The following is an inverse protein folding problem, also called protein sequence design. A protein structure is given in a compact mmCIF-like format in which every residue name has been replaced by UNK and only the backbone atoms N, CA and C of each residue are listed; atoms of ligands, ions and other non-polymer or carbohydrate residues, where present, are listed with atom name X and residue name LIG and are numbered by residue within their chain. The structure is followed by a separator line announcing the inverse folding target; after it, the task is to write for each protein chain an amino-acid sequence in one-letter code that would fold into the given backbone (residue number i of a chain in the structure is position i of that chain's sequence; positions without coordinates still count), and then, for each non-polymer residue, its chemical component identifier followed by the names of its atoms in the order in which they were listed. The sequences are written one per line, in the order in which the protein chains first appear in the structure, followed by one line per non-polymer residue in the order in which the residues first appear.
data_IF_756457979364
#
_entry.id   IF_756457979364
#
_cell.length_a   1.000
_cell.length_b   1.000
_cell.length_c   1.000
_cell.angle_alpha   90.00
_cell.angle_beta   90.00
_cell.angle_gamma   90.00
#
_symmetry.space_group_name_H-M   'P 1'
#
loop_
_entity.id
_entity.type
_entity.pdbx_description
1 polymer ?
#
# COMPACT_ATOMS: atom_id res chain seq x y z
N UNK A 1 -35.51 -21.00 -5.77
CA UNK A 1 -35.22 -20.55 -4.71
C UNK A 1 -33.95 -20.52 -4.73
N UNK A 2 -32.79 -19.42 -4.61
CA UNK A 2 -31.43 -19.88 -4.39
C UNK A 2 -30.73 -21.03 -3.45
N UNK A 3 -29.73 -21.87 -3.76
CA UNK A 3 -29.06 -22.34 -2.58
C UNK A 3 -27.67 -21.98 -2.58
N UNK A 4 -27.29 -21.91 -1.34
CA UNK A 4 -25.57 -22.41 -0.89
C UNK A 4 -25.11 -23.54 -1.60
N UNK A 5 -24.06 -22.92 -1.83
CA UNK A 5 -23.05 -23.92 -2.06
C UNK A 5 -21.89 -23.81 -1.74
N UNK A 6 -20.81 -25.22 -0.94
CA UNK A 6 -19.48 -25.12 -0.56
C UNK A 6 -19.09 -25.97 -1.80
N UNK A 7 -17.97 -25.57 -2.28
CA UNK A 7 -16.64 -26.26 -3.07
C UNK A 7 -17.65 -27.27 -3.64
N UNK A 8 -18.19 -26.81 -4.88
CA UNK A 8 -19.47 -27.48 -5.86
C UNK A 8 -20.15 -28.44 -5.33
N UNK A 9 -20.45 -28.43 -4.00
CA UNK A 9 -21.58 -29.32 -3.73
C UNK A 9 -22.72 -28.22 -2.20
N UNK A 10 -23.95 -28.93 -2.64
CA UNK A 10 -24.79 -27.86 -1.65
C UNK A 10 -24.51 -27.92 -0.56
N UNK A 11 -24.81 -26.97 0.27
CA UNK A 11 -24.73 -26.77 2.00
C UNK A 11 -25.77 -27.55 2.47
N UNK A 12 -25.27 -28.06 3.23
CA UNK A 12 -26.61 -29.00 4.07
C UNK A 12 -25.96 -29.75 5.45
N UNK A 13 -27.04 -29.54 6.32
CA UNK A 13 -26.83 -30.81 7.42
C UNK A 13 -26.75 -32.03 7.62
N UNK A 14 -27.54 -32.62 6.25
CA UNK A 14 -27.55 -33.83 5.71
C UNK A 14 -26.05 -33.99 5.09
N UNK A 15 -25.56 -33.44 4.46
CA UNK A 15 -24.15 -33.74 3.91
C UNK A 15 -22.97 -33.21 5.13
N UNK A 16 -23.79 -32.89 6.52
CA UNK A 16 -22.72 -32.18 7.31
C UNK A 16 -21.45 -31.21 6.83
N UNK A 17 -21.77 -30.85 5.78
CA UNK A 17 -20.68 -29.67 4.78
C UNK A 17 -21.59 -28.01 5.19
N UNK A 18 -22.06 -28.37 6.22
CA UNK A 18 -22.83 -26.78 6.44
C UNK A 18 -21.72 -25.43 8.09
N UNK A 19 -21.70 -24.32 7.85
CA UNK A 19 -21.21 -23.55 8.39
C UNK A 19 -22.55 -22.20 8.82
N UNK A 20 -22.26 -22.54 10.24
CA UNK A 20 -23.36 -21.43 10.98
C UNK A 20 -22.88 -19.66 10.77
N UNK A 21 -23.71 -19.55 10.46
CA UNK A 21 -23.42 -18.08 10.95
C UNK A 21 -22.52 -17.21 11.88
N UNK A 22 -22.97 -17.57 13.10
CA UNK A 22 -21.68 -17.33 13.65
C UNK A 22 -20.22 -18.01 13.55
N UNK A 23 -20.22 -19.18 13.42
CA UNK A 23 -19.05 -19.67 12.75
C UNK A 23 -18.05 -18.93 11.66
N UNK A 24 -19.13 -18.45 10.62
CA UNK A 24 -18.27 -18.03 9.43
C UNK A 24 -17.73 -16.10 9.51
N UNK A 25 -18.86 -16.30 10.65
CA UNK A 25 -18.64 -14.50 11.17
C UNK A 25 -17.47 -14.88 12.53
N UNK A 26 -16.89 -15.71 12.72
CA UNK A 26 -15.91 -15.14 13.60
C UNK A 26 -14.94 -16.15 12.89
N UNK A 27 -14.66 -16.49 11.89
CA UNK A 27 -13.38 -16.89 11.61
C UNK A 27 -13.02 -16.30 9.66
N UNK A 28 -14.25 -16.20 9.13
CA UNK A 28 -13.94 -16.19 7.77
C UNK A 28 -14.51 -14.43 6.95
N UNK A 29 -15.62 -13.73 7.87
CA UNK A 29 -16.19 -12.51 7.20
C UNK A 29 -16.82 -11.61 8.21
N UNK A 30 -16.66 -10.59 7.97
CA UNK A 30 -17.40 -9.77 8.46
C UNK A 30 -18.56 -9.75 8.15
N UNK A 31 -19.69 -8.26 9.21
CA UNK A 31 -20.76 -8.88 8.61
C UNK A 31 -21.54 -8.10 7.40
N UNK A 32 -20.38 -7.01 7.03
CA UNK A 32 -20.77 -6.31 6.02
C UNK A 32 -19.61 -7.58 4.85
N UNK A 33 -19.15 -8.09 4.77
CA UNK A 33 -18.09 -9.25 3.85
C UNK A 33 -19.17 -9.49 3.22
N UNK A 34 -19.95 -10.31 4.15
CA UNK A 34 -20.81 -11.63 4.22
C UNK A 34 -22.28 -10.77 3.18
N UNK A 35 -22.55 -9.81 3.55
CA UNK A 35 -23.64 -9.20 2.82
C UNK A 35 -23.64 -8.53 1.44
N UNK A 36 -22.24 -7.93 1.17
CA UNK A 36 -22.21 -8.05 -0.06
C UNK A 36 -21.75 -9.27 -1.00
N UNK A 37 -21.20 -10.09 -0.52
CA UNK A 37 -21.26 -11.82 -1.35
C UNK A 37 -22.40 -11.80 -1.57
N UNK A 38 -23.71 -12.25 -0.74
CA UNK A 38 -25.36 -11.98 -0.90
C UNK A 38 -25.47 -11.60 -1.94
N UNK A 39 -25.12 -10.10 -2.12
CA UNK A 39 -26.19 -9.29 -3.15
C UNK A 39 -25.16 -8.83 -4.21
N UNK A 40 -23.84 -9.87 -4.38
CA UNK A 40 -23.40 -10.72 -5.70
C UNK A 40 -23.91 -11.31 -6.28
N UNK A 41 -25.25 -12.03 -5.93
CA UNK A 41 -25.70 -13.23 -6.14
C UNK A 41 -27.25 -12.79 -6.40
N UNK A 42 -28.39 -13.15 -7.24
CA UNK A 42 -29.34 -13.53 -7.76
C UNK A 42 -30.39 -14.34 -6.83
N UNK A 43 -31.30 -13.33 -6.16
CA UNK A 43 -32.62 -14.18 -4.74
C UNK A 43 -32.63 -15.74 -5.37
N UNK A 44 -33.16 -15.56 -6.71
CA UNK A 44 -33.44 -17.01 -7.38
C UNK A 44 -31.97 -17.64 -7.75
N UNK A 45 -31.15 -17.76 -7.71
CA UNK A 45 -29.93 -18.25 -8.42
C UNK A 45 -29.05 -18.84 -7.36
N UNK A 46 -28.13 -20.13 -7.26
CA UNK A 46 -27.58 -20.20 -6.55
C UNK A 46 -26.39 -19.71 -6.11
N UNK A 47 -26.02 -19.45 -4.93
CA UNK A 47 -24.69 -18.79 -4.18
C UNK A 47 -23.50 -19.95 -4.21
N UNK A 48 -22.54 -19.66 -4.59
CA UNK A 48 -20.83 -20.40 -3.57
C UNK A 48 -20.55 -19.81 -3.17
N UNK A 49 -20.33 -20.07 -2.24
CA UNK A 49 -19.73 -19.38 -0.57
C UNK A 49 -18.04 -19.92 -1.28
N UNK A 50 -17.28 -19.01 -2.58
CA UNK A 50 -15.67 -19.25 -2.55
C UNK A 50 -15.03 -18.31 -2.29
N UNK A 51 -13.43 -18.79 -2.07
CA UNK A 51 -12.37 -17.77 -1.73
C UNK A 51 -12.52 -16.86 -2.61
N UNK A 52 -12.48 -16.75 -4.12
CA UNK A 52 -12.90 -16.12 -4.82
C UNK A 52 -14.24 -14.85 -5.02
N UNK A 53 -15.23 -15.51 -4.51
CA UNK A 53 -16.46 -14.68 -4.07
C UNK A 53 -15.99 -13.41 -2.78
N UNK A 54 -15.31 -14.48 -2.06
CA UNK A 54 -14.46 -13.43 -1.06
C UNK A 54 -13.82 -12.36 -1.65
N UNK A 55 -12.71 -12.43 -2.55
CA UNK A 55 -11.81 -11.68 -2.90
C UNK A 55 -12.84 -10.62 -3.57
N UNK A 56 -13.97 -10.93 -4.15
CA UNK A 56 -14.69 -9.94 -5.49
C UNK A 56 -15.58 -9.31 -4.35
N UNK A 57 -15.71 -9.32 -2.86
CA UNK A 57 -16.75 -8.63 -2.22
C UNK A 57 -15.67 -7.56 -1.21
N UNK A 58 -14.47 -8.19 -0.96
CA UNK A 58 -13.39 -7.47 -0.42
C UNK A 58 -13.01 -6.44 -1.30
N UNK A 59 -12.67 -6.48 -2.39
CA UNK A 59 -12.37 -5.54 -3.90
C UNK A 59 -13.41 -4.33 -4.18
N UNK A 60 -14.39 -5.14 -3.78
CA UNK A 60 -16.01 -4.47 -4.09
C UNK A 60 -15.90 -3.02 -2.58
N UNK A 61 -15.59 -3.47 -1.62
CA UNK A 61 -15.81 -2.95 -0.66
C UNK A 61 -14.55 -2.28 -0.30
N UNK A 62 -13.45 -1.93 -0.70
CA UNK A 62 -12.23 -1.57 -0.76
C UNK A 62 -12.23 -0.32 -1.53
N UNK A 63 -12.93 -0.64 -2.55
CA UNK A 63 -13.30 0.25 -3.84
C UNK A 63 -14.59 1.31 -3.34
N UNK A 64 -15.11 1.56 -3.35
CA UNK A 64 -16.13 2.06 -2.51
C UNK A 64 -15.71 3.04 -1.70
N UNK A 65 -14.99 2.12 -0.13
CA UNK A 65 -14.64 2.70 0.89
C UNK A 65 -12.96 3.90 0.55
N UNK A 66 -12.27 3.19 -0.63
CA UNK A 66 -11.60 4.24 -0.94
C UNK A 66 -12.02 5.72 -1.73
N UNK A 67 -13.34 5.63 -2.30
CA UNK A 67 -13.60 6.84 -3.26
C UNK A 67 -14.38 7.70 -1.74
N UNK A 68 -15.19 7.24 0.02
CA UNK A 68 -15.76 7.59 0.27
C UNK A 68 -14.27 8.52 0.97
N UNK A 69 -13.23 7.69 1.47
CA UNK A 69 -11.98 8.54 1.89
C UNK A 69 -11.42 9.62 1.13
N UNK A 70 -11.38 9.12 -0.18
CA UNK A 70 -10.77 10.31 -0.95
C UNK A 70 -11.80 11.95 -1.15
N UNK A 71 -13.09 11.33 -1.20
CA UNK A 71 -14.16 12.83 -1.07
C UNK A 71 -14.14 13.38 0.17
N UNK A 72 -14.48 12.69 1.41
CA UNK A 72 -14.30 13.22 2.63
C UNK A 72 -13.11 13.50 3.16
N UNK A 73 -12.07 13.20 2.98
CA UNK A 73 -10.36 14.18 2.68
C UNK A 73 -10.51 15.52 2.05
N UNK A 74 -11.54 15.85 0.99
CA UNK A 74 -11.28 16.73 -0.19
C UNK A 74 -12.48 17.52 0.68
N UNK A 75 -13.47 17.79 1.23
CA UNK A 75 -14.19 17.75 2.02
C UNK A 75 -13.46 18.39 3.75
N UNK A 76 -12.97 17.90 3.62
CA UNK A 76 -12.11 18.28 4.86
C UNK A 76 -11.31 19.32 4.91
N UNK A 77 -10.33 19.53 4.22
CA UNK A 77 -9.52 19.99 3.16
C UNK A 77 -9.93 21.36 2.76
N UNK A 78 -10.76 21.60 2.33
CA UNK A 78 -11.89 22.88 1.97
C UNK A 78 -12.72 23.48 2.95
N UNK A 79 -13.10 22.36 4.01
CA UNK A 79 -13.45 23.02 5.02
C UNK A 79 -12.61 23.58 6.44
N UNK A 80 -10.89 23.71 6.29
CA UNK A 80 -10.35 23.84 6.35
C UNK A 80 -9.20 24.91 6.32
N UNK A 81 -9.93 25.97 4.49
CA UNK A 81 -9.43 26.33 3.95
C UNK A 81 -10.41 27.34 4.04
N UNK A 82 -12.08 27.49 4.17
CA UNK A 82 -12.81 28.67 4.29
C UNK A 82 -13.43 28.13 6.11
N UNK A 83 -12.58 29.11 6.48
CA UNK A 83 -13.47 29.42 8.10
C UNK A 83 -14.88 29.94 7.94
N UNK A 84 -15.85 29.26 8.07
CA UNK A 84 -17.49 29.58 8.01
C UNK A 84 -18.28 29.71 7.12
N UNK A 85 -18.19 29.32 6.37
CA UNK A 85 -19.59 29.12 5.28
C UNK A 85 -20.02 27.56 5.47
N UNK A 86 -21.38 27.61 5.75
CA UNK A 86 -22.00 26.29 5.56
C UNK A 86 -22.77 26.17 4.41
N UNK A 87 -23.28 25.36 3.80
CA UNK A 87 -23.52 24.56 2.74
C UNK A 87 -23.09 24.57 1.68
N UNK A 88 -22.24 23.40 1.11
CA UNK A 88 -22.44 23.03 0.09
C UNK A 88 -23.47 22.79 -0.83
N UNK A 89 -24.05 24.26 -1.30
CA UNK A 89 -25.19 24.44 -2.09
C UNK A 89 -25.10 23.81 -3.62
N UNK A 90 -25.81 22.77 -3.82
CA UNK A 90 -25.57 22.39 -5.16
C UNK A 90 -26.13 23.38 -5.96
N UNK A 91 -25.59 24.17 -7.24
CA UNK A 91 -26.40 24.97 -7.91
C UNK A 91 -27.52 24.21 -8.96
N UNK A 92 -28.19 24.17 -8.74
CA UNK A 92 -29.04 23.15 -10.01
C UNK A 92 -28.41 23.79 -11.50
N UNK A 93 -27.96 22.75 -12.48
CA UNK A 93 -27.53 22.50 -14.04
C UNK A 93 -25.88 23.20 -13.77
N UNK A 94 -25.40 22.76 -14.77
CA UNK A 94 -25.38 21.55 -16.23
C UNK A 94 -25.11 20.20 -16.18
N UNK A 95 -26.43 20.01 -17.65
CA UNK A 95 -26.79 18.44 -18.17
C UNK A 95 -25.64 17.66 -18.43
N UNK A 96 -24.02 18.21 -18.15
CA UNK A 96 -23.28 17.45 -18.42
C UNK A 96 -22.36 17.12 -17.46
N UNK A 97 -21.27 15.81 -18.10
CA UNK A 97 -20.36 15.59 -16.53
C UNK A 97 -20.91 14.41 -15.39
N UNK A 98 -20.58 14.83 -14.09
CA UNK A 98 -20.49 13.61 -13.16
C UNK A 98 -21.97 14.07 -12.56
N UNK A 99 -22.87 14.62 -12.89
CA UNK A 99 -24.04 14.90 -12.58
C UNK A 99 -24.99 13.48 -13.48
N UNK A 100 -24.60 13.90 -14.72
CA UNK A 100 -25.41 13.29 -15.60
C UNK A 100 -25.35 11.82 -15.70
N UNK A 101 -24.20 11.42 -14.93
CA UNK A 101 -23.69 9.71 -14.80
C UNK A 101 -24.15 9.84 -13.48
N UNK A 102 -24.38 10.50 -12.78
CA UNK A 102 -25.42 10.77 -11.33
C UNK A 102 -26.85 9.97 -11.60
N UNK A 103 -27.82 11.06 -12.23
CA UNK A 103 -28.88 10.93 -12.74
C UNK A 103 -29.00 9.41 -13.63
N UNK A 104 -28.16 9.12 -14.35
CA UNK A 104 -28.14 8.06 -15.23
C UNK A 104 -28.20 6.51 -14.15
N UNK A 105 -27.26 6.54 -13.28
CA UNK A 105 -26.71 5.79 -12.34
C UNK A 105 -28.16 5.36 -11.75
N UNK A 106 -29.02 6.83 -10.96
CA UNK A 106 -30.55 6.78 -10.76
C UNK A 106 -31.26 6.01 -11.03
N UNK A 107 -30.86 5.88 -12.34
CA UNK A 107 -32.31 5.51 -13.84
C UNK A 107 -31.74 3.89 -13.62
N UNK A 108 -30.44 3.39 -13.91
CA UNK A 108 -30.07 2.19 -14.40
C UNK A 108 -30.39 1.26 -12.99
N UNK A 109 -30.35 1.77 -11.68
CA UNK A 109 -30.66 0.98 -10.33
C UNK A 109 -32.16 1.16 -10.04
N UNK A 110 -33.12 2.20 -10.60
CA UNK A 110 -34.19 1.69 -10.39
C UNK A 110 -34.57 0.28 -11.28
N UNK A 111 -33.90 0.62 -12.23
CA UNK A 111 -34.53 -0.90 -13.68
C UNK A 111 -33.90 -1.74 -12.99
N UNK A 112 -32.57 -2.11 -12.25
CA UNK A 112 -32.02 -3.19 -11.81
C UNK A 112 -33.14 -3.90 -10.45
N UNK A 113 -33.49 -3.02 -9.71
CA UNK A 113 -34.44 -3.04 -8.42
C UNK A 113 -35.61 -3.58 -9.17
N UNK A 114 -36.22 -3.03 -10.10
CA UNK A 114 -37.69 -3.06 -10.24
C UNK A 114 -38.06 -4.54 -11.80
N UNK A 115 -36.74 -4.94 -11.84
CA UNK A 115 -36.44 -6.05 -12.53
C UNK A 115 -36.05 -7.72 -11.47
N UNK A 116 -36.78 -7.90 -10.72
CA UNK A 116 -37.04 -8.89 -9.91
C UNK A 116 -36.00 -8.86 -8.73
N UNK A 117 -35.34 -7.70 -8.35
CA UNK A 117 -34.40 -7.36 -7.30
C UNK A 117 -33.09 -7.90 -7.65
N UNK A 118 -32.60 -7.36 -8.96
CA UNK A 118 -31.47 -7.77 -9.68
C UNK A 118 -30.26 -6.58 -8.84
N UNK A 119 -29.85 -7.40 -7.78
CA UNK A 119 -28.96 -7.13 -6.92
C UNK A 119 -27.67 -6.75 -7.13
N UNK A 120 -27.19 -8.09 -8.32
CA UNK A 120 -25.78 -8.34 -9.18
C UNK A 120 -25.98 -7.14 -9.58
N UNK A 121 -26.94 -6.40 -10.68
CA UNK A 121 -26.47 -5.49 -11.36
C UNK A 121 -26.90 -4.00 -10.44
N UNK A 122 -27.34 -3.97 -9.64
CA UNK A 122 -27.39 -2.59 -8.57
C UNK A 122 -25.89 -2.23 -8.57
N UNK A 123 -25.02 -3.55 -7.66
CA UNK A 123 -23.26 -2.87 -7.05
C UNK A 123 -22.85 -2.86 -8.38
N UNK A 124 -22.89 -3.40 -9.52
CA UNK A 124 -22.41 -2.58 -10.97
C UNK A 124 -22.76 -1.51 -10.98
N UNK A 125 -23.90 -0.81 -11.13
CA UNK A 125 -23.80 0.36 -11.39
C UNK A 125 -23.36 1.30 -10.28
N UNK A 126 -23.06 0.99 -8.95
CA UNK A 126 -22.83 1.70 -7.79
C UNK A 126 -20.94 1.79 -8.12
N UNK A 127 -20.71 0.43 -8.62
CA UNK A 127 -18.85 0.40 -9.20
C UNK A 127 -18.87 1.16 -10.28
N UNK A 128 -19.26 1.18 -11.26
CA UNK A 128 -19.26 2.08 -12.60
C UNK A 128 -19.39 3.75 -12.16
N UNK A 129 -20.29 4.20 -11.19
CA UNK A 129 -20.30 5.28 -10.69
C UNK A 129 -19.24 5.93 -9.97
N UNK A 130 -18.66 5.13 -8.94
CA UNK A 130 -17.71 5.30 -8.51
C UNK A 130 -16.32 5.15 -8.74
N UNK A 131 -16.45 4.35 -10.15
CA UNK A 131 -15.14 4.64 -10.85
C UNK A 131 -15.50 5.82 -12.64
N UNK A 132 -16.46 6.23 -12.37
CA UNK A 132 -16.06 7.60 -13.24
C UNK A 132 -15.92 8.68 -12.09
N UNK A 133 -16.63 9.10 -10.86
CA UNK A 133 -16.27 9.81 -10.28
C UNK A 133 -14.45 10.21 -9.68
N UNK A 134 -13.92 8.57 -9.58
CA UNK A 134 -12.75 8.33 -9.42
C UNK A 134 -11.66 9.40 -10.40
N UNK A 135 -12.01 8.77 -11.54
CA UNK A 135 -11.53 9.53 -12.98
C UNK A 135 -11.20 11.17 -12.66
N UNK A 136 -11.94 11.80 -11.97
CA UNK A 136 -12.08 13.18 -11.79
C UNK A 136 -11.55 13.52 -10.39
N UNK A 137 -11.54 12.91 -9.72
CA UNK A 137 -10.30 12.33 -8.26
C UNK A 137 -8.86 12.56 -9.13
N UNK A 138 -8.77 11.67 -10.04
CA UNK A 138 -6.90 11.73 -10.17
C UNK A 138 -6.68 12.82 -11.19
N UNK A 139 -7.63 13.14 -11.99
CA UNK A 139 -7.50 14.19 -12.89
C UNK A 139 -7.41 15.76 -12.45
N UNK A 140 -7.14 15.83 -11.00
CA UNK A 140 -7.21 16.87 -10.41
C UNK A 140 -7.93 18.19 -10.44
N UNK A 141 -9.57 17.92 -10.92
CA UNK A 141 -10.72 18.25 -11.23
C UNK A 141 -11.07 18.47 -10.12
N UNK A 142 -10.62 17.74 -8.53
CA UNK A 142 -11.67 17.01 -8.07
C UNK A 142 -12.30 18.30 -6.98
N UNK A 143 -11.10 19.40 -6.77
CA UNK A 143 -11.72 20.84 -5.76
C UNK A 143 -13.05 21.57 -6.89
N UNK A 144 -13.35 21.41 -7.99
CA UNK A 144 -14.21 22.34 -8.74
C UNK A 144 -14.90 21.02 -9.16
N UNK A 145 -15.17 20.05 -8.67
CA UNK A 145 -16.30 19.31 -8.82
C UNK A 145 -16.63 18.56 -7.52
N UNK A 146 -16.25 19.24 -6.60
CA UNK A 146 -16.77 18.44 -5.25
C UNK A 146 -18.09 18.23 -4.14
N UNK A 147 -18.74 19.42 -4.90
CA UNK A 147 -20.56 19.54 -4.88
C UNK A 147 -20.87 18.28 -5.55
N UNK A 148 -20.40 17.62 -6.74
CA UNK A 148 -21.16 16.32 -7.45
C UNK A 148 -20.14 15.62 -6.93
N UNK A 149 -19.23 15.56 -6.56
CA UNK A 149 -18.57 14.45 -5.79
C UNK A 149 -19.16 13.91 -4.63
N UNK A 150 -20.13 14.76 -3.64
CA UNK A 150 -20.54 14.77 -2.21
C UNK A 150 -21.61 14.34 -2.58
N UNK A 151 -22.40 15.10 -3.87
CA UNK A 151 -23.63 14.47 -3.66
C UNK A 151 -23.84 12.27 -4.31
N UNK A 152 -22.73 12.32 -5.27
CA UNK A 152 -22.74 10.92 -5.43
C UNK A 152 -22.43 10.44 -4.00
N UNK A 153 -21.30 10.45 -3.33
CA UNK A 153 -20.98 9.99 -2.05
C UNK A 153 -22.57 9.73 -1.53
N UNK A 154 -23.07 10.87 -1.03
CA UNK A 154 -24.64 10.62 -0.25
C UNK A 154 -25.84 9.78 -0.80
N UNK A 155 -25.92 9.55 -2.27
CA UNK A 155 -26.63 8.98 -3.12
C UNK A 155 -25.93 7.58 -2.87
N UNK A 156 -24.81 7.28 -3.05
CA UNK A 156 -24.29 5.72 -2.85
C UNK A 156 -24.25 5.29 -1.21
N UNK A 157 -24.34 6.14 0.13
CA UNK A 157 -24.56 6.50 1.10
C UNK A 157 -25.95 5.62 1.18
N UNK A 158 -26.97 6.58 0.73
CA UNK A 158 -28.10 6.41 0.74
C UNK A 158 -28.71 4.69 0.38
N UNK A 159 -28.11 4.28 -0.86
CA UNK A 159 -28.61 3.39 -1.59
C UNK A 159 -27.62 1.93 -0.43
N UNK A 160 -26.23 2.14 0.36
CA UNK A 160 -25.87 1.07 0.46
C UNK A 160 -26.75 0.81 2.18
N UNK A 161 -27.12 2.14 2.70
CA UNK A 161 -28.01 2.08 3.83
C UNK A 161 -29.00 0.88 3.94
N UNK A 162 -29.83 1.68 2.07
CA UNK A 162 -30.58 0.30 2.32
C UNK A 162 -30.33 -1.18 1.78
N UNK A 163 -29.10 -1.15 1.79
CA UNK A 163 -28.90 -2.35 1.05
C UNK A 163 -28.36 -3.19 2.63
N UNK A 164 -28.33 -2.72 3.09
CA UNK A 164 -28.15 -2.94 4.63
C UNK A 164 -26.44 -3.04 5.40
N UNK A 165 -25.59 -2.51 4.65
CA UNK A 165 -24.85 -2.69 4.41
C UNK A 165 -23.94 -1.88 5.48
N UNK A 166 -24.45 -0.61 6.05
CA UNK A 166 -23.59 -0.25 7.13
C UNK A 166 -24.31 -0.58 8.64
N UNK A 167 -24.30 -0.89 9.85
CA UNK A 167 -24.67 -0.88 10.79
C UNK A 167 -25.59 0.08 11.39
N UNK A 168 -25.11 1.09 11.44
CA UNK A 168 -24.87 2.56 12.08
C UNK A 168 -26.47 3.23 11.10
N UNK A 169 -26.41 2.38 9.80
CA UNK A 169 -27.70 3.24 8.73
C UNK A 169 -28.87 3.81 9.59
N UNK A 170 -29.40 4.75 9.26
CA UNK A 170 -30.79 5.25 9.72
C UNK A 170 -31.41 5.85 8.92
N UNK A 171 -32.49 5.46 7.96
CA UNK A 171 -33.53 6.49 7.10
C UNK A 171 -33.02 7.96 8.07
N UNK A 172 -33.02 8.81 7.04
CA UNK A 172 -33.54 9.03 6.02
C UNK A 172 -32.20 8.39 4.84
N UNK A 173 -30.92 8.11 6.09
CA UNK A 173 -29.83 7.92 5.22
C UNK A 173 -29.18 9.05 4.93
N UNK A 174 -28.66 10.17 5.83
CA UNK A 174 -28.08 11.00 5.43
C UNK A 174 -26.51 10.82 5.68
N UNK A 175 -25.54 12.01 5.70
CA UNK A 175 -24.37 11.56 5.62
C UNK A 175 -23.66 11.16 4.71
N UNK A 176 -21.88 10.63 4.53
CA UNK A 176 -20.83 10.63 3.29
C UNK A 176 -20.17 9.35 3.82
N UNK A 177 -20.52 8.19 3.22
CA UNK A 177 -19.66 6.87 3.99
C UNK A 177 -20.71 6.16 4.58
N UNK A 178 -19.98 4.81 4.91
CA UNK A 178 -20.92 3.93 6.03
C UNK A 178 -19.77 4.35 7.57
N UNK A 179 -19.81 3.74 8.36
CA UNK A 179 -19.04 3.79 9.06
C UNK A 179 -18.11 2.35 8.96
N UNK A 180 -16.92 2.17 9.73
CA UNK A 180 -15.91 1.20 9.94
C UNK A 180 -16.39 0.03 10.83
N UNK A 181 -16.39 -1.29 9.99
CA UNK A 181 -16.79 -2.61 10.22
C UNK A 181 -16.69 -3.16 11.90
N UNK A 182 -16.03 -2.07 12.97
CA UNK A 182 -15.92 -2.29 14.23
C UNK A 182 -15.81 -1.00 15.06
N UNK A 183 -16.39 0.01 14.94
CA UNK A 183 -16.39 1.13 15.97
C UNK A 183 -17.48 1.24 16.94
N UNK A 184 -17.57 0.61 17.90
CA UNK A 184 -18.36 0.63 19.22
C UNK A 184 -18.20 2.00 19.77
N UNK A 185 -19.58 2.85 19.98
CA UNK A 185 -19.62 4.22 20.85
C UNK A 185 -18.72 4.42 21.36
N UNK A 186 -17.61 4.79 20.91
CA UNK A 186 -16.12 5.41 22.22
C UNK A 186 -16.75 6.69 22.42
N UNK A 187 -15.86 6.76 23.43
CA UNK A 187 -16.17 8.21 24.45
C UNK A 187 -15.21 9.07 23.47
N UNK A 188 -15.89 10.34 23.04
CA UNK A 188 -15.22 11.46 22.28
C UNK A 188 -13.39 11.40 22.83
N UNK A 189 -13.78 11.57 23.74
CA UNK A 189 -12.04 12.23 24.39
C UNK A 189 -11.14 10.81 24.19
N UNK A 190 -11.51 9.79 24.63
CA UNK A 190 -11.04 8.02 24.59
C UNK A 190 -10.85 8.17 23.04
N UNK A 191 -11.48 8.40 22.33
CA UNK A 191 -11.47 8.69 20.30
C UNK A 191 -10.06 9.20 19.98
N UNK A 192 -10.31 10.49 20.45
CA UNK A 192 -8.94 11.15 20.09
C UNK A 192 -7.81 11.00 20.83
N UNK A 193 -7.40 10.46 22.27
CA UNK A 193 -6.45 10.36 22.90
C UNK A 193 -5.00 9.55 21.86
N UNK A 194 -5.00 9.09 21.32
CA UNK A 194 -3.29 8.17 20.34
C UNK A 194 -3.62 9.38 19.34
N UNK A 195 -4.09 10.67 18.64
CA UNK A 195 -4.31 11.51 17.81
C UNK A 195 -3.49 12.64 18.30
N UNK A 196 -3.88 12.83 19.61
CA UNK A 196 -3.37 13.81 20.64
C UNK A 196 -2.03 13.50 21.20
N UNK A 197 -1.83 11.90 21.34
CA UNK A 197 -0.56 11.82 21.89
C UNK A 197 0.77 11.91 20.40
N UNK A 198 0.32 11.55 19.62
CA UNK A 198 1.37 11.28 18.56
C UNK A 198 1.63 13.27 18.29
N UNK A 199 0.60 14.20 18.45
CA UNK A 199 0.65 15.62 18.17
C UNK A 199 1.74 16.03 19.10
N UNK A 200 1.53 15.61 20.51
CA UNK A 200 2.33 16.19 21.55
C UNK A 200 4.32 15.42 21.22
N UNK A 201 3.76 13.91 21.12
CA UNK A 201 5.68 13.71 20.80
C UNK A 201 5.83 14.62 19.45
N UNK A 202 5.62 14.44 18.55
CA UNK A 202 6.08 15.58 17.58
C UNK A 202 6.04 16.86 17.74
N UNK A 203 5.45 17.31 18.26
CA UNK A 203 5.62 19.14 18.85
C UNK A 203 7.12 18.53 19.68
N UNK A 204 7.15 17.61 20.38
CA UNK A 204 8.71 18.01 21.14
C UNK A 204 9.85 17.21 20.37
N UNK A 205 9.41 16.47 19.45
CA UNK A 205 10.49 15.98 18.79
C UNK A 205 10.69 17.27 17.41
N UNK A 206 10.12 17.85 17.30
CA UNK A 206 10.01 19.62 16.59
C UNK A 206 11.42 20.65 17.61
N UNK A 207 10.64 20.52 18.67
CA UNK A 207 11.28 21.73 19.67
C UNK A 207 12.32 21.40 19.92
N UNK A 208 13.22 19.25 19.87
CA UNK A 208 14.24 19.37 19.99
C UNK A 208 15.02 19.10 18.94
N UNK A 209 14.56 19.97 17.96
CA UNK A 209 15.59 19.50 16.44
C UNK A 209 15.73 21.31 16.47
N UNK A 210 15.28 22.49 17.70
CA UNK A 210 15.95 24.17 17.52
C UNK A 210 16.18 24.42 16.12
N UNK A 211 15.32 24.47 15.24
CA UNK A 211 14.93 25.21 14.22
C UNK A 211 14.40 26.42 13.93
N UNK A 212 15.17 27.07 13.79
CA UNK A 212 15.11 28.75 13.82
C UNK A 212 13.99 29.45 12.79
N UNK A 213 12.95 28.79 12.28
CA UNK A 213 12.13 29.86 11.68
C UNK A 213 10.88 30.09 12.31
N UNK A 214 10.62 31.08 12.26
CA UNK A 214 8.97 31.84 12.55
C UNK A 214 7.33 30.86 12.00
N UNK A 215 7.81 30.51 10.50
CA UNK A 215 6.61 29.66 10.54
C UNK A 215 6.75 28.52 11.25
N UNK A 216 7.46 27.72 11.77
CA UNK A 216 7.78 26.60 12.24
C UNK A 216 7.18 27.10 13.97
N UNK A 217 7.38 28.51 14.43
CA UNK A 217 7.70 28.86 15.75
C UNK A 217 5.97 28.98 15.99
N UNK A 218 5.58 29.46 14.78
CA UNK A 218 4.04 29.88 15.13
C UNK A 218 2.82 28.58 14.87
N UNK A 219 3.61 27.22 13.74
CA UNK A 219 2.77 26.42 13.85
C UNK A 219 2.74 25.71 15.30
N UNK A 220 4.17 25.58 15.81
CA UNK A 220 4.23 25.13 17.30
C UNK A 220 2.59 25.57 18.36
N UNK A 221 2.64 27.00 18.39
CA UNK A 221 1.66 27.38 19.01
C UNK A 221 0.16 27.30 19.08
N UNK A 222 0.02 26.44 18.07
CA UNK A 222 -1.74 26.01 17.99
C UNK A 222 -1.78 25.25 19.04
N UNK A 223 -3.06 25.08 19.27
CA UNK A 223 -3.58 24.67 20.46
C UNK A 223 -4.77 23.78 19.55
N UNK A 224 -4.68 22.62 19.00
CA UNK A 224 -5.72 21.41 18.33
C UNK A 224 -6.37 21.22 19.57
N UNK A 225 -6.43 21.07 21.06
CA UNK A 225 -7.26 20.59 22.06
C UNK A 225 -8.33 21.76 22.19
N UNK A 226 -8.04 22.89 21.51
CA UNK A 226 -9.12 24.06 21.76
C UNK A 226 -10.29 23.79 20.75
N UNK A 227 -9.61 23.13 19.47
CA UNK A 227 -10.47 23.48 18.40
C UNK A 227 -11.16 22.02 18.23
N UNK A 228 -10.60 20.95 19.23
CA UNK A 228 -11.24 19.46 19.27
C UNK A 228 -12.60 20.04 20.53
N UNK A 229 -12.25 20.57 21.69
CA UNK A 229 -13.10 20.93 22.52
C UNK A 229 -14.90 21.52 22.05
N UNK A 230 -14.37 23.16 20.94
CA UNK A 230 -15.36 23.15 20.28
C UNK A 230 -16.36 22.61 18.96
N UNK A 231 -15.07 21.61 18.31
CA UNK A 231 -16.47 20.67 17.49
C UNK A 231 -16.93 19.41 18.36
N UNK A 232 -16.72 18.76 19.64
CA UNK A 232 -17.11 18.41 20.27
C UNK A 232 -18.72 18.75 21.12
N UNK A 233 -18.45 20.15 21.74
CA UNK A 233 -19.69 20.48 22.09
C UNK A 233 -20.29 21.06 21.18
N UNK A 234 -20.26 21.34 20.12
CA UNK A 234 -21.52 21.36 18.58
C UNK A 234 -22.14 19.95 18.40
N UNK A 235 -21.53 18.99 19.41
CA UNK A 235 -22.62 18.05 19.23
C UNK A 235 -21.50 16.74 18.10
N UNK A 236 -20.74 17.09 17.61
CA UNK A 236 -20.02 16.09 16.56
C UNK A 236 -19.55 15.01 17.26
N UNK A 237 -19.52 13.56 16.83
CA UNK A 237 -19.53 12.56 17.76
C UNK A 237 -18.48 11.45 16.97
N UNK A 238 -17.82 11.88 15.53
CA UNK A 238 -17.81 11.12 14.37
C UNK A 238 -16.43 11.26 14.54
N UNK A 239 -15.58 10.46 14.85
CA UNK A 239 -14.09 10.07 15.30
C UNK A 239 -13.06 11.02 14.42
N UNK A 240 -13.26 10.25 13.19
CA UNK A 240 -12.89 11.24 12.32
C UNK A 240 -12.36 12.81 12.32
N UNK A 241 -13.58 13.01 12.16
CA UNK A 241 -13.80 14.71 12.44
C UNK A 241 -13.58 15.35 13.70
N UNK A 242 -13.55 14.42 14.74
CA UNK A 242 -12.80 14.88 16.10
C UNK A 242 -11.71 14.72 16.13
N UNK A 243 -10.93 14.02 15.16
CA UNK A 243 -9.07 13.81 15.51
C UNK A 243 -8.60 14.88 14.18
N UNK A 244 -9.33 15.50 12.99
CA UNK A 244 -9.00 16.33 12.01
C UNK A 244 -7.99 17.31 12.85
N UNK A 245 -8.49 17.94 13.78
CA UNK A 245 -7.71 19.40 14.68
C UNK A 245 -6.16 18.56 14.48
N UNK A 246 -5.96 17.31 15.39
CA UNK A 246 -4.69 17.06 15.88
C UNK A 246 -3.99 16.93 14.29
N UNK A 247 -4.43 16.03 13.26
CA UNK A 247 -3.74 15.76 12.27
C UNK A 247 -3.84 16.89 11.27
N UNK A 248 -4.65 17.84 11.23
CA UNK A 248 -4.35 19.17 10.15
C UNK A 248 -2.80 19.68 11.28
N UNK A 249 -2.81 20.01 12.33
CA UNK A 249 -1.52 20.82 13.02
C UNK A 249 -0.20 19.55 12.91
N UNK A 250 -0.41 18.54 12.82
CA UNK A 250 0.69 17.67 12.67
C UNK A 250 1.10 17.67 11.19
N UNK A 251 0.49 17.40 10.30
CA UNK A 251 0.36 17.69 8.77
C UNK A 251 1.53 18.95 8.48
N UNK A 252 0.32 19.93 9.20
CA UNK A 252 0.79 21.47 8.33
C UNK A 252 2.46 21.21 9.39
N UNK A 253 3.02 21.21 10.28
CA UNK A 253 4.27 21.25 10.84
C UNK A 253 5.11 20.35 9.39
N UNK A 254 4.61 18.94 9.65
CA UNK A 254 5.56 18.12 8.97
C UNK A 254 5.71 19.16 6.93
N UNK A 255 4.54 19.17 6.57
CA UNK A 255 4.89 20.33 5.23
C UNK A 255 5.56 21.24 5.17
N UNK A 256 5.77 22.39 6.42
CA UNK A 256 6.68 23.36 6.44
C UNK A 256 7.81 23.07 6.79
N UNK A 257 8.05 21.65 7.63
CA UNK A 257 9.65 20.92 7.58
C UNK A 257 10.24 20.79 6.38
N UNK A 258 9.64 20.16 5.85
CA UNK A 258 10.14 19.77 3.89
C UNK A 258 10.03 20.68 2.98
N UNK A 259 9.60 21.73 3.57
CA UNK A 259 9.94 23.45 2.72
C UNK A 259 11.15 23.87 3.37
N UNK A 260 11.17 23.79 4.44
CA UNK A 260 12.88 24.32 4.83
C UNK A 260 13.89 23.60 5.20
N UNK A 261 13.42 21.99 4.48
CA UNK A 261 14.20 21.23 4.86
C UNK A 261 15.70 21.64 3.86
N UNK A 262 15.70 22.38 2.87
CA UNK A 262 16.86 22.96 2.26
C UNK A 262 17.57 24.29 2.21
N UNK A 263 17.04 24.72 3.47
CA UNK A 263 17.87 25.99 3.98
C UNK A 263 18.71 25.33 5.44
N UNK A 264 18.44 24.33 6.01
CA UNK A 264 18.54 24.12 7.21
C UNK A 264 20.39 23.63 7.23
N UNK A 265 20.64 23.41 7.94
CA UNK A 265 22.30 22.58 7.82
C UNK A 265 22.29 20.66 7.76
N UNK A 266 23.29 20.44 7.72
CA UNK A 266 23.11 19.14 6.79
C UNK A 266 22.84 17.97 7.69
N UNK A 267 23.31 18.10 9.10
CA UNK A 267 22.63 17.22 10.79
C UNK A 267 21.20 17.24 10.45
N UNK A 268 20.35 18.78 10.59
CA UNK A 268 19.40 18.88 10.94
C UNK A 268 18.55 18.62 10.01
N UNK A 269 19.31 18.46 8.78
CA UNK A 269 18.17 18.28 7.22
C UNK A 269 17.86 16.47 7.14
N UNK A 270 19.14 15.88 7.84
CA UNK A 270 18.80 14.22 8.15
C UNK A 270 17.62 14.26 8.81
N UNK A 271 17.81 14.69 10.12
CA UNK A 271 16.84 14.44 10.93
C UNK A 271 15.33 14.61 10.73
N UNK A 272 15.29 16.11 9.94
CA UNK A 272 14.01 16.41 9.55
C UNK A 272 13.44 15.47 9.30
N UNK A 273 14.40 15.34 7.31
CA UNK A 273 13.82 13.68 6.52
C UNK A 273 13.46 12.47 7.51
N UNK A 274 14.19 12.57 8.75
CA UNK A 274 13.82 10.86 9.54
C UNK A 274 12.82 11.37 10.26
N UNK A 275 12.40 12.45 10.58
CA UNK A 275 11.20 12.72 11.38
C UNK A 275 9.52 12.53 10.82
N UNK A 276 10.34 13.33 9.45
CA UNK A 276 8.84 13.24 8.38
C UNK A 276 8.53 12.19 7.64
N UNK A 277 9.62 11.06 7.79
CA UNK A 277 9.42 9.65 7.24
C UNK A 277 8.35 8.89 8.00
N UNK A 278 9.04 9.34 9.20
CA UNK A 278 8.81 8.38 11.04
C UNK A 278 6.88 8.94 10.83
N UNK A 279 6.96 10.59 10.61
CA UNK A 279 5.37 10.76 10.93
C UNK A 279 4.45 10.17 10.04
N UNK A 280 4.90 10.13 8.74
CA UNK A 280 3.76 9.55 7.70
C UNK A 280 4.03 8.13 7.72
N UNK A 281 5.14 7.38 7.73
CA UNK A 281 5.07 5.97 7.66
C UNK A 281 5.08 5.57 8.99
N UNK A 282 5.13 5.56 9.94
CA UNK A 282 4.17 5.20 11.56
C UNK A 282 3.53 5.66 11.63
N UNK A 283 3.56 6.55 13.02
CA UNK A 283 2.96 7.54 13.50
C UNK A 283 1.53 7.29 13.05
N UNK A 284 1.28 8.39 11.90
CA UNK A 284 0.30 8.04 11.48
C UNK A 284 -0.05 6.95 11.16
N UNK A 285 0.12 6.30 10.46
CA UNK A 285 0.00 4.62 9.76
C UNK A 285 -0.91 3.96 10.70
N UNK A 286 -0.31 3.68 12.23
CA UNK A 286 -0.59 2.69 13.06
C UNK A 286 -2.22 3.06 13.41
N UNK A 287 -2.39 4.72 13.56
CA UNK A 287 -3.55 4.96 13.34
C UNK A 287 -4.73 5.56 12.44
N UNK A 288 -4.21 4.52 11.26
CA UNK A 288 -5.17 4.07 10.38
C UNK A 288 -5.81 5.65 9.70
N UNK A 289 -3.85 6.25 9.10
CA UNK A 289 -4.08 8.07 8.77
C UNK A 289 -3.01 7.95 7.81
N UNK A 290 -3.30 7.85 6.30
CA UNK A 290 -2.53 8.10 4.75
C UNK A 290 -2.08 9.69 4.95
N UNK A 291 -1.20 10.15 5.06
CA UNK A 291 -1.10 11.38 4.27
C UNK A 291 -0.67 11.69 2.55
N UNK A 292 -1.34 12.22 1.54
CA UNK A 292 -1.38 11.97 0.06
C UNK A 292 -0.75 13.37 0.16
N UNK A 293 0.40 13.53 -0.29
CA UNK A 293 1.35 14.92 -0.34
C UNK A 293 0.82 14.97 -2.01
N UNK A 294 0.47 16.68 -2.13
CA UNK A 294 -0.07 17.17 -3.38
C UNK A 294 0.93 17.96 -4.30
N UNK A 295 0.84 18.22 -5.51
CA UNK A 295 1.88 19.20 -6.08
C UNK A 295 1.60 20.45 -5.71
N UNK A 296 2.57 21.29 -6.47
CA UNK A 296 2.35 23.09 -6.39
C UNK A 296 2.18 23.23 -4.90
N UNK A 297 3.00 22.68 -3.97
CA UNK A 297 3.00 23.26 -2.41
C UNK A 297 1.38 23.32 -1.82
N UNK A 298 0.74 22.56 -2.50
CA UNK A 298 -0.56 22.33 -1.54
C UNK A 298 -0.59 21.77 -0.39
N UNK A 299 -1.41 21.72 0.98
CA UNK A 299 -1.10 20.80 2.00
C UNK A 299 -1.54 19.20 1.47
N UNK A 300 -0.85 18.54 2.72
CA UNK A 300 -0.77 17.25 2.09
C UNK A 300 -2.52 16.86 2.06
N UNK A 301 -3.46 15.97 1.73
CA UNK A 301 -4.52 15.19 1.62
C UNK A 301 -4.48 14.18 2.77
N UNK A 302 -5.22 14.53 3.93
CA UNK A 302 -5.52 13.54 5.17
C UNK A 302 -6.37 12.57 4.56
N UNK A 303 -6.28 11.10 4.81
CA UNK A 303 -7.15 10.17 4.23
C UNK A 303 -7.39 9.09 5.72
N UNK A 304 -8.21 8.66 5.95
CA UNK A 304 -8.90 8.03 6.71
C UNK A 304 -8.67 6.31 6.10
N UNK A 305 -8.16 5.35 6.75
CA UNK A 305 -7.99 4.03 5.79
C UNK A 305 -7.91 3.41 7.13
N UNK A 306 -8.12 1.93 7.35
CA UNK A 306 -8.67 1.26 8.30
C UNK A 306 -6.80 0.44 8.35
N UNK A 307 -6.62 0.99 9.90
CA UNK A 307 -5.43 0.71 10.46
C UNK A 307 -4.82 -1.10 9.78
N UNK A 308 -5.57 -1.85 10.02
CA UNK A 308 -5.28 -3.24 9.63
C UNK A 308 -4.47 -3.10 8.41
N UNK A 309 -5.08 -2.46 7.32
CA UNK A 309 -4.76 -2.51 5.90
C UNK A 309 -3.45 -1.89 6.05
N UNK A 310 -3.25 -0.51 6.36
CA UNK A 310 -2.15 0.48 6.51
C UNK A 310 -1.22 -0.51 6.75
N UNK A 311 -1.05 -0.90 8.27
CA UNK A 311 -0.07 -1.98 8.77
C UNK A 311 0.02 -3.06 7.97
N UNK A 312 -0.70 -3.67 7.27
CA UNK A 312 -0.31 -5.28 6.19
C UNK A 312 0.56 -4.81 5.50
N UNK A 313 0.42 -3.66 4.85
CA UNK A 313 1.19 -2.82 3.49
C UNK A 313 2.20 -2.17 3.62
N UNK A 314 2.40 -1.75 5.13
CA UNK A 314 4.00 -1.65 5.69
C UNK A 314 4.11 -2.74 5.83
N UNK A 315 4.40 -3.79 6.57
CA UNK A 315 4.51 -4.78 6.46
C UNK A 315 5.02 -5.91 5.49
N UNK A 316 4.55 -6.03 4.51
CA UNK A 316 4.63 -6.45 3.43
C UNK A 316 5.93 -5.27 2.27
N UNK A 317 5.77 -4.13 2.68
CA UNK A 317 6.96 -3.31 2.07
C UNK A 317 7.99 -3.15 2.29
N UNK A 318 7.78 -3.69 3.98
CA UNK A 318 9.41 -4.05 5.05
C UNK A 318 9.94 -5.04 4.75
N UNK A 319 8.76 -6.11 4.01
CA UNK A 319 9.30 -7.49 4.26
C UNK A 319 9.84 -7.97 2.52
N UNK A 320 9.17 -7.31 1.05
CA UNK A 320 9.66 -7.05 0.16
C UNK A 320 11.48 -6.13 0.45
N UNK A 321 11.38 -5.06 0.90
CA UNK A 321 13.25 -4.08 1.23
C UNK A 321 13.68 -5.27 1.83
N UNK A 322 13.23 -6.12 2.63
CA UNK A 322 14.48 -6.84 3.63
C UNK A 322 14.63 -8.28 2.83
N UNK A 323 13.89 -8.42 2.02
CA UNK A 323 13.99 -9.69 0.90
C UNK A 323 15.38 -8.99 -0.39
N UNK A 324 14.78 -7.98 -0.56
CA UNK A 324 15.50 -7.29 -1.94
C UNK A 324 17.12 -6.99 -0.76
N UNK A 325 17.07 -6.28 0.41
CA UNK A 325 18.48 -6.19 1.25
C UNK A 325 19.24 -7.92 1.34
N UNK A 326 18.64 -9.04 1.47
CA UNK A 326 19.06 -10.12 1.41
C UNK A 326 20.04 -10.62 0.43
N UNK A 327 19.05 -10.48 -0.63
CA UNK A 327 19.11 -10.50 -2.15
C UNK A 327 20.88 -10.29 -2.48
N UNK A 328 20.63 -8.48 -2.11
CA UNK A 328 21.86 -7.67 -2.72
C UNK A 328 23.13 -8.78 -1.82
N UNK A 329 22.88 -8.41 -0.47
CA UNK A 329 24.01 -9.04 0.62
C UNK A 329 24.31 -10.14 -0.22
N UNK A 330 23.60 -11.16 -0.40
CA UNK A 330 23.84 -13.05 -0.98
C UNK A 330 24.63 -12.51 -2.23
N UNK A 331 24.31 -11.84 -3.28
CA UNK A 331 24.63 -11.64 -4.84
C UNK A 331 26.05 -10.54 -4.52
N UNK A 332 26.40 -9.88 -3.68
CA UNK A 332 28.00 -9.16 -2.92
C UNK A 332 28.60 -10.69 -2.29
N UNK A 333 28.48 -11.24 -1.55
CA UNK A 333 28.76 -12.74 -1.24
C UNK A 333 29.47 -13.53 -2.57
N UNK A 334 28.30 -13.92 -2.94
CA UNK A 334 28.64 -14.60 -4.07
C UNK A 334 29.58 -14.22 -5.38
N UNK A 335 29.72 -13.15 -5.73
CA UNK A 335 30.76 -12.61 -6.62
C UNK A 335 31.71 -12.22 -5.49
N UNK A 336 32.11 -12.52 -4.24
CA UNK A 336 33.09 -11.99 -3.88
C UNK A 336 33.50 -13.81 -3.88
N UNK A 337 33.02 -14.60 -3.34
CA UNK A 337 33.43 -16.00 -3.61
C UNK A 337 34.13 -16.07 -4.92
N UNK A 338 33.08 -16.07 -5.68
CA UNK A 338 33.27 -16.07 -6.78
C UNK A 338 34.89 -15.65 -7.70
N UNK A 339 34.75 -14.74 -7.55
CA UNK A 339 35.89 -13.71 -7.22
C UNK A 339 37.18 -14.52 -6.59
N UNK A 340 37.27 -14.57 -5.92
CA UNK A 340 38.21 -15.11 -4.66
C UNK A 340 38.43 -16.59 -5.65
N UNK A 341 37.87 -17.77 -6.06
CA UNK A 341 38.12 -19.09 -6.68
C UNK A 341 38.56 -18.60 -8.00
N UNK A 342 37.99 -17.40 -8.51
CA UNK A 342 38.43 -16.94 -10.04
C UNK A 342 40.15 -17.28 -9.72
N UNK A 343 40.56 -16.35 -8.80
CA UNK A 343 42.12 -15.96 -8.85
C UNK A 343 42.73 -16.89 -7.77
N UNK A 344 42.12 -17.54 -6.31
CA UNK A 344 42.46 -19.00 -6.55
C UNK A 344 43.15 -19.76 -7.93
N UNK A 345 42.29 -19.79 -8.83
CA UNK A 345 42.39 -20.98 -9.74
C UNK A 345 43.64 -20.44 -10.62
N UNK A 346 43.12 -18.80 -11.07
CA UNK A 346 44.31 -18.28 -11.64
C UNK A 346 45.77 -18.04 -11.58
N UNK A 347 45.87 -18.72 -9.73
CA UNK A 347 47.28 -18.51 -9.46
C UNK A 347 48.27 -19.62 -9.66
N UNK A 348 47.91 -21.07 -10.42
CA UNK A 348 48.51 -22.05 -10.69
C UNK A 348 48.99 -21.76 -12.35
N UNK A 349 50.29 -21.77 -12.30
CA UNK A 349 50.98 -21.11 -13.97
C UNK A 349 49.98 -22.48 -14.99
N UNK A 350 50.20 -22.12 -15.92
CA UNK A 350 49.81 -22.56 -17.08
C UNK A 350 50.97 -23.96 -17.04
N UNK A 351 52.17 -24.14 -16.92
CA UNK A 351 53.32 -25.09 -17.45
C UNK A 351 53.49 -26.24 -16.27
N UNK A 352 52.54 -25.88 -15.20
CA UNK A 352 52.53 -26.78 -13.88
C UNK A 352 51.08 -27.61 -13.13
N UNK A 353 50.01 -27.37 -14.65
CA UNK A 353 48.48 -27.14 -14.12
C UNK A 353 48.35 -29.10 -14.89
N UNK A 354 49.14 -29.46 -15.41
CA UNK A 354 48.99 -30.88 -15.35
C UNK A 354 49.83 -31.78 -15.09
N UNK A 355 50.93 -31.38 -14.29
CA UNK A 355 52.17 -32.18 -13.63
C UNK A 355 51.51 -33.14 -12.40
N UNK A 356 50.65 -32.18 -11.43
CA UNK A 356 49.97 -33.32 -10.42
C UNK A 356 48.40 -34.18 -11.17
N UNK A 357 48.68 -34.24 -12.23
CA UNK A 357 47.01 -35.50 -12.57
C UNK A 357 47.87 -36.76 -12.75
N UNK A 358 47.31 -37.96 -12.08
CA UNK A 358 48.22 -38.96 -12.13
C UNK A 358 47.47 -39.71 -13.54
N UNK A 359 47.00 -39.26 -14.12
CA UNK A 359 46.78 -40.07 -15.92
C UNK A 359 48.27 -39.29 -16.73
N UNK A 360 48.88 -39.08 -16.30
CA UNK A 360 50.32 -38.48 -16.98
C UNK A 360 51.39 -38.41 -16.80
N UNK A 361 52.57 -39.37 -17.46
CA UNK A 361 53.87 -39.97 -16.95
C UNK A 361 54.72 -38.81 -17.82
N UNK A 362 54.58 -38.20 -18.75
CA UNK A 362 55.38 -37.60 -19.15
C UNK A 362 54.95 -36.32 -19.99
N UNK A 363 55.84 -34.98 -19.54
CA UNK A 363 55.28 -33.72 -20.23
C UNK A 363 56.57 -33.14 -21.08
N UNK A 364 55.89 -32.24 -22.10
CA UNK A 364 56.53 -31.65 -22.72
C UNK A 364 57.74 -30.26 -22.41
N UNK A 365 58.83 -29.24 -22.84
CA UNK A 365 59.03 -28.15 -22.21
C UNK A 365 58.32 -27.28 -22.18
N UNK A 366 56.69 -27.20 -22.23
CA UNK A 366 55.34 -26.27 -22.21
C UNK A 366 54.71 -27.00 -21.20
N UNK A 367 54.92 -28.03 -20.48
CA UNK A 367 54.20 -29.19 -19.64
C UNK A 367 52.90 -29.12 -19.78
N UNK A 368 53.05 -29.26 -21.33
CA UNK A 368 51.78 -29.93 -21.68
C UNK A 368 52.14 -31.89 -21.64
N UNK A 369 51.11 -32.89 -21.14
CA UNK A 369 51.21 -34.15 -20.87
C UNK A 369 51.44 -34.94 -22.67
N UNK A 370 52.64 -35.29 -22.56
CA UNK A 370 52.48 -36.31 -24.21
C UNK A 370 52.30 -37.83 -24.09
N UNK A 371 53.16 -38.53 -22.71
CA UNK A 371 52.13 -40.23 -22.38
C UNK A 371 51.24 -40.11 -21.11
N UNK A 372 50.59 -40.79 -21.34
CA UNK A 372 49.32 -41.57 -20.33
C UNK A 372 50.13 -42.62 -19.17
N UNK A 373 49.67 -42.95 -17.87
CA UNK A 373 50.18 -43.65 -16.71
C UNK A 373 50.63 -45.04 -17.43
N UNK A 374 50.08 -45.61 -18.48
CA UNK A 374 50.04 -46.79 -19.05
C UNK A 374 50.84 -46.69 -20.19
N UNK A 375 51.73 -45.79 -20.55
CA UNK A 375 52.94 -45.35 -20.98
C UNK A 375 52.50 -44.90 -23.03
N UNK A 376 51.63 -45.15 -23.06
CA UNK A 376 50.95 -45.09 -24.54
C UNK A 376 50.78 -43.26 -24.89
N UNK A 377 50.78 -43.00 -26.00
CA UNK A 377 51.06 -41.71 -26.26
C UNK A 377 49.65 -40.94 -25.97
N UNK A 378 49.47 -39.64 -25.88
CA UNK A 378 48.10 -39.23 -25.55
C UNK A 378 47.54 -38.81 -27.06
N UNK A 379 46.12 -39.14 -26.73
CA UNK A 379 45.29 -39.30 -28.21
C UNK A 379 45.19 -37.58 -28.93
N UNK A 380 45.47 -37.77 -30.84
CA UNK A 380 45.33 -36.37 -30.85
C UNK A 380 44.07 -35.46 -30.66
N UNK A 381 42.99 -35.80 -30.10
CA UNK A 381 41.92 -35.30 -29.84
C UNK A 381 41.49 -34.92 -28.35
N UNK A 382 42.23 -35.61 -27.88
CA UNK A 382 42.82 -35.07 -26.18
C UNK A 382 43.68 -34.28 -25.99
N UNK A 383 44.93 -34.35 -26.83
CA UNK A 383 46.00 -33.20 -27.14
C UNK A 383 45.36 -31.71 -27.57
N UNK A 384 44.78 -31.49 -27.86
CA UNK A 384 43.86 -30.39 -28.63
C UNK A 384 43.23 -30.12 -27.09
N UNK A 385 42.36 -31.08 -27.03
CA UNK A 385 41.66 -30.43 -25.67
C UNK A 385 42.29 -29.76 -24.11
N UNK A 386 43.77 -30.74 -24.07
CA UNK A 386 44.30 -30.37 -23.18
C UNK A 386 45.35 -28.66 -23.74
N UNK A 387 45.51 -28.83 -24.78
CA UNK A 387 46.14 -27.33 -25.75
C UNK A 387 45.06 -26.63 -24.78
N UNK A 388 43.89 -26.38 -25.16
CA UNK A 388 42.51 -25.39 -24.74
C UNK A 388 42.22 -25.13 -23.37
N UNK A 389 42.65 -26.04 -22.66
CA UNK A 389 42.79 -25.91 -21.26
C UNK A 389 44.09 -25.05 -20.90
N UNK A 390 45.06 -25.38 -21.66
CA UNK A 390 46.34 -24.45 -21.18
C UNK A 390 45.98 -23.24 -21.53
N UNK A 391 45.70 -23.09 -22.56
CA UNK A 391 45.88 -21.60 -23.32
C UNK A 391 44.86 -20.82 -22.52
N UNK A 392 43.73 -21.60 -21.74
CA UNK A 392 42.57 -20.73 -21.61
C UNK A 392 43.28 -20.34 -19.89
N UNK A 393 44.54 -21.35 -19.11
CA UNK A 393 44.93 -21.03 -17.67
C UNK A 393 45.88 -20.21 -17.84
N UNK A 394 46.42 -20.10 -19.32
CA UNK A 394 48.11 -18.85 -19.51
C UNK A 394 47.28 -17.67 -19.47
N UNK A 395 46.10 -17.15 -19.97
CA UNK A 395 45.36 -15.80 -20.13
C UNK A 395 45.43 -15.61 -18.63
N UNK A 396 44.59 -16.85 -18.10
CA UNK A 396 43.80 -16.40 -16.68
C UNK A 396 45.08 -15.78 -15.66
N UNK A 397 46.30 -16.55 -15.54
CA UNK A 397 47.17 -16.64 -14.78
C UNK A 397 47.90 -15.31 -15.29
N UNK A 398 48.04 -15.02 -16.57
CA UNK A 398 48.89 -13.46 -17.32
C UNK A 398 47.87 -12.61 -16.28
N UNK A 399 46.34 -12.81 -16.71
CA UNK A 399 45.47 -11.75 -15.67
C UNK A 399 45.42 -11.24 -14.40
N UNK A 400 45.90 -12.60 -13.38
CA UNK A 400 46.43 -12.31 -12.40
C UNK A 400 47.93 -12.10 -11.96
N UNK A 401 48.76 -12.06 -12.66
CA UNK A 401 50.12 -12.01 -12.47
C UNK A 401 49.72 -10.41 -13.06
N UNK A 402 49.43 -9.50 -13.75
CA UNK A 402 48.95 -8.15 -13.95
C UNK A 402 48.19 -7.43 -12.82
N UNK A 403 47.17 -8.47 -12.39
CA UNK A 403 46.44 -7.47 -10.65
C UNK A 403 47.45 -7.92 -9.86
N UNK A 404 48.38 -8.69 -9.37
CA UNK A 404 48.86 -9.18 -8.16
C UNK A 404 50.42 -8.89 -8.07
N UNK A 405 50.88 -8.94 -9.02
CA UNK A 405 52.48 -9.31 -9.45
C UNK A 405 52.95 -8.28 -9.65
N UNK A 406 52.56 -6.74 -10.01
CA UNK A 406 53.23 -5.53 -9.72
C UNK A 406 53.88 -4.90 -8.50
N UNK A 407 53.53 -5.67 -7.52
CA UNK A 407 53.82 -5.18 -6.11
C UNK A 407 55.12 -5.74 -5.71
N UNK A 408 56.15 -6.23 -6.38
CA UNK A 408 57.38 -6.74 -6.26
C UNK A 408 58.19 -6.07 -7.30
N UNK A 409 58.24 -4.69 -7.59
CA UNK A 409 59.58 -4.11 -8.30
C UNK A 409 60.38 -3.66 -7.32
#
# INVERSE_FOLDING_TARGET
MGHLSISGSKMSKSLKNFQTIQDALATTYSARGMRIVFLMGKWNDGVEISPDMRAQASSWEATVNNFFSNVKALVADVNASTEGVESLSIAEKPTDGLLAELEKAKTDLHTALTNSFDTPQAMRVIQELVSEANKVIVAQDAEAKLPELVAIGQWITKILGIFGLDENAKAPYDGLGWAPSAKKNVDPEAAVQPYAAVWKKVKADIEALKVSSDSVSSLLSQDPDAEFASISQKGVRDPEQLALPYLRAVSRLRDELRRIVSSVSPDIKKAILSLTDRIRDEDLTVLGVSLDDRPDGKSSLIKFIDASELIAARNEKLAREAEKARAKEEAKRAREQAEKEKWEKAKLPHTEMFKGDEKYSEWDAEGLPTKLKDGSDVPKSQLKKLQKEWQRQKKSHEEWQAKFGAAKA
#
